data_IF_591744216900
#
_entry.id   IF_591744216900
#
_cell.length_a   1.000
_cell.length_b   1.000
_cell.length_c   1.000
_cell.angle_alpha   90.00
_cell.angle_beta   90.00
_cell.angle_gamma   90.00
#
_symmetry.space_group_name_H-M   'P 1'
#
loop_
_entity.id
_entity.type
_entity.pdbx_description
1 polymer ?
#
# COMPACT_ATOMS: atom_id res chain seq x y z
N UNK A 1 -15.34 8.79 18.81
CA UNK A 1 -14.21 9.83 18.40
C UNK A 1 -14.77 10.46 16.87
N UNK A 2 -14.83 11.36 17.05
CA UNK A 2 -15.18 11.91 15.59
C UNK A 2 -13.71 12.05 15.50
N UNK A 3 -13.80 11.70 14.15
CA UNK A 3 -12.97 11.76 12.90
C UNK A 3 -11.52 10.76 13.14
N UNK A 4 -12.19 9.60 13.14
CA UNK A 4 -11.69 8.45 13.56
C UNK A 4 -11.85 8.10 11.50
N UNK A 5 -12.61 7.89 10.21
CA UNK A 5 -12.66 8.07 9.22
C UNK A 5 -11.85 9.18 8.52
N UNK A 6 -11.79 10.36 8.84
CA UNK A 6 -10.64 11.06 8.29
C UNK A 6 -9.49 10.73 8.63
N UNK A 7 -8.57 10.23 10.22
CA UNK A 7 -7.58 9.62 9.96
C UNK A 7 -7.50 8.45 9.75
N UNK A 8 -8.19 7.47 9.40
CA UNK A 8 -8.06 6.26 8.64
C UNK A 8 -7.80 6.38 6.72
N UNK A 9 -8.29 7.50 6.34
CA UNK A 9 -8.17 7.85 4.96
C UNK A 9 -7.11 8.86 4.60
N UNK A 10 -6.15 9.31 5.89
CA UNK A 10 -5.19 10.19 5.77
C UNK A 10 -3.69 9.21 5.91
N UNK A 11 -4.17 7.60 6.48
CA UNK A 11 -2.91 7.05 6.72
C UNK A 11 -3.08 6.19 5.32
N UNK A 12 -4.22 6.26 4.80
CA UNK A 12 -4.26 5.61 3.21
C UNK A 12 -3.75 6.13 2.26
N UNK A 13 -3.85 7.63 2.46
CA UNK A 13 -3.23 8.56 1.37
C UNK A 13 -1.47 8.43 1.68
N UNK A 14 -1.10 8.62 2.79
CA UNK A 14 0.32 7.90 2.84
C UNK A 14 0.89 6.84 2.39
N UNK A 15 0.21 5.77 2.45
CA UNK A 15 0.14 4.33 2.05
C UNK A 15 0.75 4.51 0.48
N UNK A 16 -0.66 4.94 0.00
CA UNK A 16 -0.47 5.32 -1.72
C UNK A 16 0.53 6.01 -2.36
N UNK A 17 0.49 7.18 -1.53
CA UNK A 17 1.92 7.90 -1.97
C UNK A 17 3.22 7.10 -1.64
N UNK A 18 3.33 6.79 -0.38
CA UNK A 18 4.78 6.25 -0.30
C UNK A 18 4.87 4.80 -1.67
N UNK A 19 3.76 3.99 -1.48
CA UNK A 19 3.82 2.98 -2.90
C UNK A 19 4.28 3.36 -4.48
N UNK A 20 4.14 4.75 -4.73
CA UNK A 20 3.49 5.64 -6.02
C UNK A 20 5.23 5.90 -6.48
N UNK A 21 5.66 6.51 -4.54
CA UNK A 21 6.97 7.40 -4.87
C UNK A 21 8.28 6.24 -4.79
N UNK A 22 8.16 4.93 -3.84
CA UNK A 22 9.12 4.75 -4.11
C UNK A 22 9.19 3.22 -5.01
N UNK A 23 8.06 3.06 -5.07
CA UNK A 23 7.80 1.40 -5.98
C UNK A 23 7.49 1.91 -7.85
N UNK A 24 7.14 2.94 -7.93
CA UNK A 24 6.86 3.52 -9.12
C UNK A 24 5.60 3.59 -9.13
N UNK A 25 4.65 4.55 -9.73
CA UNK A 25 3.17 4.61 -10.49
C UNK A 25 2.95 4.03 -11.67
N UNK A 26 4.06 2.70 -11.98
CA UNK A 26 3.61 2.14 -13.28
C UNK A 26 2.94 0.89 -12.16
N UNK A 27 4.00 0.12 -11.25
CA UNK A 27 3.48 -0.94 -10.09
C UNK A 27 2.21 -1.08 -9.14
N UNK A 28 2.01 0.52 -9.08
CA UNK A 28 1.11 0.86 -8.13
C UNK A 28 -0.23 0.82 -9.14
N UNK A 29 -0.23 1.34 -10.05
CA UNK A 29 -1.46 0.83 -11.33
C UNK A 29 -1.31 -0.75 -11.54
N UNK A 30 -0.26 -1.46 -11.90
CA UNK A 30 -0.48 -3.06 -12.05
C UNK A 30 -1.02 -3.51 -10.88
N UNK A 31 -0.98 -2.62 -9.36
CA UNK A 31 -1.27 -3.73 -8.12
C UNK A 31 -2.72 -3.46 -8.45
N UNK A 32 -2.96 -2.14 -8.27
CA UNK A 32 -4.65 -1.69 -8.33
C UNK A 32 -5.88 -2.62 -9.12
N UNK A 33 -4.71 -2.76 -10.34
CA UNK A 33 -5.44 -3.49 -11.60
C UNK A 33 -6.09 -4.52 -11.28
N UNK A 34 -4.69 -5.42 -10.62
CA UNK A 34 -4.46 -6.69 -10.21
C UNK A 34 -5.73 -7.10 -8.96
N UNK A 35 -6.05 -6.33 -8.40
CA UNK A 35 -7.06 -6.15 -7.23
C UNK A 35 -8.79 -6.50 -8.25
N UNK A 36 -9.12 -6.01 -8.85
CA UNK A 36 -10.12 -6.27 -9.88
C UNK A 36 -10.34 -7.52 -10.46
N UNK A 37 -9.12 -8.19 -10.50
CA UNK A 37 -9.06 -9.68 -11.34
C UNK A 37 -8.59 -10.45 -9.58
N UNK A 38 -8.01 -11.06 -8.67
CA UNK A 38 -7.62 -11.58 -7.93
C UNK A 38 -8.02 -10.96 -6.43
N UNK A 39 -9.19 -11.16 -5.67
CA UNK A 39 -9.45 -10.68 -4.57
C UNK A 39 -7.99 -11.48 -3.52
N UNK A 40 -7.70 -11.95 -3.58
CA UNK A 40 -6.14 -12.26 -2.87
C UNK A 40 -5.26 -11.27 -3.02
N UNK A 41 -5.49 -10.06 -2.00
CA UNK A 41 -4.28 -8.95 -1.69
C UNK A 41 -3.10 -9.70 -1.85
N UNK A 42 -2.57 -10.17 -0.48
CA UNK A 42 -1.20 -10.47 -0.51
C UNK A 42 -0.37 -11.40 -1.85
N UNK A 43 -1.25 -12.25 -2.50
CA UNK A 43 -0.37 -13.20 -3.68
C UNK A 43 -0.62 -11.66 -5.07
N UNK A 44 -1.49 -10.53 -5.06
CA UNK A 44 -1.44 -9.77 -5.86
C UNK A 44 -0.36 -8.31 -5.30
N UNK A 45 -0.17 -8.41 -4.56
CA UNK A 45 1.02 -7.49 -3.54
C UNK A 45 2.60 -8.04 -3.61
N UNK A 46 2.51 -9.32 -3.18
CA UNK A 46 3.80 -10.07 -3.87
C UNK A 46 4.14 -10.32 -5.10
N UNK A 47 2.91 -10.46 -6.08
CA UNK A 47 3.98 -10.67 -7.39
C UNK A 47 4.01 -9.03 -7.87
N UNK A 48 3.26 -7.95 -7.41
CA UNK A 48 4.10 -7.00 -7.98
C UNK A 48 5.28 -5.95 -7.54
N UNK A 49 5.32 -6.45 -6.17
CA UNK A 49 6.39 -5.67 -5.45
C UNK A 49 7.40 -6.61 -5.14
N UNK A 50 6.85 -7.81 -5.30
CA UNK A 50 8.06 -8.90 -4.44
C UNK A 50 8.28 -9.11 -3.44
N UNK A 51 7.81 -8.57 -2.64
CA UNK A 51 7.51 -8.45 -1.09
C UNK A 51 6.13 -9.11 -0.19
N UNK A 52 6.08 -9.19 0.36
CA UNK A 52 4.66 -9.41 1.85
C UNK A 52 4.03 -8.22 2.17
N UNK A 53 2.98 -8.47 1.99
CA UNK A 53 2.61 -6.88 2.62
C UNK A 53 2.88 -6.37 4.11
N UNK A 54 3.45 -7.58 4.75
CA UNK A 54 3.36 -7.50 6.48
C UNK A 54 5.40 -6.58 6.01
N UNK A 55 5.88 -7.19 5.37
CA UNK A 55 7.37 -6.13 5.26
C UNK A 55 7.20 -5.14 4.90
N UNK A 56 6.02 -5.01 3.94
CA UNK A 56 5.87 -3.15 3.87
C UNK A 56 5.18 -2.28 4.74
N UNK A 57 4.60 -2.73 5.21
CA UNK A 57 4.15 -2.57 6.14
C UNK A 57 5.04 -1.81 7.30
N UNK A 58 6.66 -2.99 7.85
CA UNK A 58 7.28 -2.98 8.62
C UNK A 58 8.27 -1.59 8.22
N UNK A 59 8.59 -1.86 6.60
CA UNK A 59 9.40 -1.07 6.10
C UNK A 59 8.48 0.31 5.85
N UNK A 60 7.44 0.65 5.60
CA UNK A 60 6.31 2.10 5.70
C UNK A 60 6.68 2.03 7.25
N UNK A 61 6.48 1.44 8.55
CA UNK A 61 6.54 2.51 9.81
C UNK A 61 7.98 3.08 10.05
N UNK A 62 8.99 1.93 9.65
CA UNK A 62 10.14 2.51 10.25
C UNK A 62 10.69 3.67 8.83
N UNK A 63 10.36 4.32 7.62
CA UNK A 63 10.72 5.10 6.84
C UNK A 63 9.53 6.53 6.69
N UNK A 64 8.21 5.94 7.51
CA UNK A 64 7.48 7.60 7.44
C UNK A 64 6.69 7.43 8.89
N UNK A 65 6.59 6.97 9.60
CA UNK A 65 6.10 7.12 11.21
C UNK A 65 7.40 6.90 11.99
N UNK A 66 7.55 8.51 12.57
CA UNK A 66 8.50 8.74 13.17
C UNK A 66 8.05 9.80 14.11
#
# INVERSE_FOLDING_TARGET
MENKIAFLYSEFACIVDYLAERYGEEKFHQYMTGLFTNTNHDEVFKKVFSLSFSEFQIEFVENVIK
#
